data_IF_427370440547
#
_entry.id   IF_427370440547
#
_cell.length_a   1.000
_cell.length_b   1.000
_cell.length_c   1.000
_cell.angle_alpha   90.00
_cell.angle_beta   90.00
_cell.angle_gamma   90.00
#
_symmetry.space_group_name_H-M   'P 1'
#
loop_
_entity.id
_entity.type
_entity.pdbx_description
1 polymer ?
#
# COMPACT_ATOMS: atom_id res chain seq x y z
N UNK A 1 -9.50 10.36 -11.65
CA UNK A 1 -9.02 10.67 -10.16
C UNK A 1 -8.01 9.52 -10.14
N UNK A 2 -7.09 9.90 -9.31
CA UNK A 2 -5.73 8.53 -9.23
C UNK A 2 -5.76 7.79 -8.02
N UNK A 3 -7.00 8.48 -7.40
CA UNK A 3 -7.02 7.62 -5.79
C UNK A 3 -9.10 7.81 -5.74
N UNK A 4 -8.96 6.21 -4.93
CA UNK A 4 -10.69 6.29 -4.63
C UNK A 4 -10.91 6.86 -3.27
N UNK A 5 -9.79 6.62 -2.51
CA UNK A 5 -9.43 6.98 -0.77
C UNK A 5 -8.72 7.53 -0.39
N UNK A 6 -8.80 7.91 0.57
CA UNK A 6 -7.62 8.56 1.48
C UNK A 6 -7.36 7.48 2.00
N UNK A 7 -5.99 7.54 3.01
CA UNK A 7 -4.75 6.66 3.55
C UNK A 7 -5.62 6.83 5.34
N UNK A 8 -6.78 7.25 5.54
CA UNK A 8 -7.14 7.84 6.64
C UNK A 8 -9.16 7.35 6.37
N UNK A 9 -9.24 6.90 5.30
CA UNK A 9 -10.98 6.87 4.98
C UNK A 9 -11.42 5.25 5.15
N UNK A 10 -10.25 4.65 4.69
CA UNK A 10 -11.12 2.79 4.69
C UNK A 10 -11.81 2.14 6.07
N UNK A 11 -12.42 1.09 5.70
CA UNK A 11 -13.20 1.01 7.00
C UNK A 11 -13.72 -0.27 6.84
N UNK A 12 -14.51 -0.67 7.36
CA UNK A 12 -14.98 -2.36 7.11
C UNK A 12 -16.09 -2.61 6.25
N UNK A 13 -16.83 -1.15 6.12
CA UNK A 13 -17.50 -0.91 4.87
C UNK A 13 -16.62 -1.40 3.26
N UNK A 14 -15.69 -1.58 3.58
CA UNK A 14 -14.71 -1.51 1.80
C UNK A 14 -14.50 -2.74 1.91
N UNK A 15 -14.50 -3.46 2.75
CA UNK A 15 -13.86 -5.30 2.41
C UNK A 15 -14.13 -5.75 1.18
N UNK A 16 -13.64 -6.31 0.70
CA UNK A 16 -13.69 -6.76 -0.64
C UNK A 16 -13.80 -5.74 -1.14
N UNK A 17 -13.83 -4.38 -1.79
CA UNK A 17 -13.67 -3.76 -2.50
C UNK A 17 -12.79 -3.32 -3.13
N UNK A 18 -12.52 -3.12 -4.15
CA UNK A 18 -10.88 -2.46 -5.27
C UNK A 18 -11.10 -1.13 -5.17
N UNK A 19 -9.95 -0.86 -4.08
CA UNK A 19 -9.56 0.67 -4.05
C UNK A 19 -7.81 1.07 -4.64
N UNK A 20 -8.32 2.48 -4.87
CA UNK A 20 -7.19 2.84 -5.01
C UNK A 20 -6.47 4.08 -4.20
N UNK A 21 -5.29 3.71 -3.64
CA UNK A 21 -4.56 4.71 -2.85
C UNK A 21 -3.40 5.59 -3.51
N UNK A 22 -2.93 6.61 -3.19
CA UNK A 22 -2.13 7.00 -3.20
C UNK A 22 -1.02 7.92 -2.03
N UNK A 23 -0.12 7.91 -2.05
CA UNK A 23 1.10 8.12 -0.80
C UNK A 23 2.47 7.95 -0.80
N UNK A 24 2.94 8.50 0.14
CA UNK A 24 4.13 8.57 0.68
C UNK A 24 5.10 7.08 1.35
N UNK A 25 5.47 6.34 1.25
CA UNK A 25 5.81 5.18 2.14
C UNK A 25 6.77 5.68 3.33
N UNK A 26 5.63 5.88 4.00
CA UNK A 26 6.34 5.85 5.67
C UNK A 26 7.31 4.95 6.57
N UNK A 27 6.78 3.92 6.55
CA UNK A 27 7.71 2.31 6.96
C UNK A 27 7.64 1.70 6.02
N UNK A 28 8.67 0.41 5.92
CA UNK A 28 9.15 -0.19 5.18
C UNK A 28 9.52 -1.39 5.70
N UNK A 29 8.59 -2.56 5.99
CA UNK A 29 9.41 -3.64 6.60
C UNK A 29 9.13 -5.15 5.70
N UNK A 30 10.19 -6.01 5.36
CA UNK A 30 10.46 -7.08 5.07
C UNK A 30 10.75 -8.08 5.92
N UNK A 31 9.72 -9.08 5.88
CA UNK A 31 10.15 -10.72 6.64
C UNK A 31 10.58 -11.61 5.77
N UNK A 32 10.77 -11.45 4.92
CA UNK A 32 11.26 -13.16 3.85
C UNK A 32 10.07 -13.71 3.04
N UNK A 33 8.86 -13.67 3.91
CA UNK A 33 7.71 -13.98 3.27
C UNK A 33 6.68 -13.12 2.85
N UNK A 34 6.96 -12.32 3.16
CA UNK A 34 5.78 -11.22 3.13
C UNK A 34 6.40 -9.70 3.76
N UNK A 35 5.98 -8.80 2.53
CA UNK A 35 6.59 -7.28 2.71
C UNK A 35 4.99 -6.44 3.00
N UNK A 36 5.68 -5.47 4.15
CA UNK A 36 4.71 -4.42 4.45
C UNK A 36 4.95 -3.06 4.22
N UNK A 37 4.06 -2.06 3.83
CA UNK A 37 4.18 -0.71 4.10
C UNK A 37 3.68 -0.26 4.55
N UNK A 38 3.51 1.16 5.65
CA UNK A 38 2.80 1.81 5.78
C UNK A 38 2.60 3.01 4.97
N UNK A 39 1.49 3.07 4.20
CA UNK A 39 0.92 4.52 3.34
C UNK A 39 1.10 5.11 3.58
N UNK A 40 1.33 6.79 3.85
CA UNK A 40 0.74 7.55 4.67
C UNK A 40 0.49 9.00 3.02
N UNK A 41 -0.47 9.65 3.78
CA UNK A 41 -1.20 10.59 3.49
C UNK A 41 -1.64 11.48 3.92
N UNK A 42 -1.83 13.21 3.59
CA UNK A 42 -2.70 14.42 4.34
C UNK A 42 -3.40 13.41 6.24
N UNK A 43 -3.90 12.21 5.95
CA UNK A 43 -5.44 12.39 6.22
C UNK A 43 -5.40 10.97 7.14
N UNK A 44 -4.25 10.43 6.79
CA UNK A 44 -3.41 9.02 7.66
C UNK A 44 -2.38 8.22 7.18
N UNK A 45 -2.79 7.34 7.65
CA UNK A 45 -2.01 6.04 7.62
C UNK A 45 -2.92 4.84 7.42
N UNK A 46 -2.74 3.93 5.65
CA UNK A 46 -2.94 2.69 5.42
C UNK A 46 -1.82 1.42 5.60
N UNK A 47 -1.72 0.67 6.48
CA UNK A 47 -0.83 -0.71 5.87
C UNK A 47 -1.36 -1.61 5.05
N UNK A 48 -0.33 -1.44 3.72
CA UNK A 48 -0.42 -2.39 2.41
C UNK A 48 0.92 -3.62 2.42
N UNK A 49 0.13 -4.40 1.82
CA UNK A 49 0.17 -6.07 2.45
C UNK A 49 0.86 -6.50 0.85
N UNK A 50 2.27 -7.26 0.63
CA UNK A 50 2.40 -8.25 -0.41
C UNK A 50 2.66 -8.89 0.20
N UNK A 51 1.92 -10.19 -0.21
CA UNK A 51 1.87 -11.80 0.25
C UNK A 51 2.38 -12.73 -1.04
N UNK A 52 1.61 -14.18 -0.28
CA UNK A 52 1.98 -14.59 -1.53
C UNK A 52 1.15 -14.77 -2.53
N UNK A 53 -0.04 -14.05 -2.64
CA UNK A 53 -0.83 -14.05 -3.90
C UNK A 53 -0.19 -12.60 -4.77
N UNK A 54 0.64 -11.95 -3.97
CA UNK A 54 1.23 -11.05 -5.08
C UNK A 54 1.87 -11.13 -6.11
N UNK A 55 1.21 -10.43 -7.19
CA UNK A 55 2.24 -11.46 -8.70
C UNK A 55 3.38 -10.85 -8.30
N UNK A 56 4.31 -11.99 -8.99
CA UNK A 56 6.15 -12.07 -8.65
C UNK A 56 6.50 -10.11 -9.25
N UNK A 57 5.58 -9.59 -10.71
CA UNK A 57 6.24 -8.51 -10.97
C UNK A 57 5.75 -7.16 -9.83
N UNK A 58 5.24 -7.22 -9.47
CA UNK A 58 4.54 -6.18 -8.18
C UNK A 58 5.24 -6.16 -7.10
N UNK A 59 5.64 -8.03 -6.38
CA UNK A 59 6.68 -8.15 -5.80
C UNK A 59 8.15 -7.47 -5.92
N UNK A 60 8.84 -8.01 -7.07
CA UNK A 60 10.09 -7.20 -7.27
C UNK A 60 10.29 -5.48 -7.30
N UNK A 61 8.46 -4.76 -7.96
CA UNK A 61 8.65 -3.50 -7.70
C UNK A 61 8.78 -3.06 -6.16
N UNK A 62 7.39 -3.29 -5.33
CA UNK A 62 7.36 -3.58 -3.90
C UNK A 62 8.67 -3.56 -3.06
N UNK A 63 9.71 -4.58 -3.60
CA UNK A 63 11.57 -4.56 -2.93
C UNK A 63 12.03 -3.31 -3.11
N UNK A 64 11.84 -2.71 -4.43
CA UNK A 64 12.28 -1.48 -4.55
C UNK A 64 12.00 -0.29 -3.62
N UNK A 65 10.83 -0.21 -3.00
CA UNK A 65 10.51 1.12 -2.39
C UNK A 65 11.42 1.08 -1.09
N UNK A 66 11.07 2.70 -1.21
CA UNK A 66 12.16 3.49 0.19
C UNK A 66 10.99 4.10 0.78
N UNK A 67 12.13 4.45 1.84
CA UNK A 67 10.96 5.73 3.04
C UNK A 67 10.95 7.16 1.86
N UNK A 68 9.49 7.81 1.85
CA UNK A 68 9.42 9.03 1.03
C UNK A 68 8.81 8.37 -0.32
N UNK A 69 8.88 7.27 -1.24
CA UNK A 69 8.65 6.77 -2.53
C UNK A 69 7.20 7.24 -2.72
N UNK A 70 6.89 7.98 -3.46
CA UNK A 70 5.46 8.16 -3.95
C UNK A 70 4.73 7.43 -4.71
N UNK A 71 3.82 6.39 -4.31
CA UNK A 71 3.17 5.02 -5.02
C UNK A 71 1.40 5.78 -5.15
N UNK A 72 1.19 4.65 -5.84
CA UNK A 72 0.04 4.14 -6.47
C UNK A 72 -0.41 3.20 -6.64
N UNK A 73 -0.86 2.87 -5.34
CA UNK A 73 -1.60 1.17 -5.22
C UNK A 73 -3.49 0.77 -5.25
N UNK A 74 -3.22 -0.22 -6.11
CA UNK A 74 -4.36 -0.79 -6.68
C UNK A 74 -4.61 -2.21 -5.82
N UNK A 75 -6.24 -2.68 -5.22
CA UNK A 75 -6.43 -3.67 -4.40
C UNK A 75 -6.68 -4.11 -3.13
#
# INVERSE_FOLDING_TARGET
MLRTHTCGELSADDLSADVALCGWVDTYRDHGGGLFIDLRDRFGLTQVVFGPDTAEGVMQLARKLRAETVVRIEG
#
